data_IF_921942989277
#
_entry.id   IF_921942989277
#
_cell.length_a   1.000
_cell.length_b   1.000
_cell.length_c   1.000
_cell.angle_alpha   90.00
_cell.angle_beta   90.00
_cell.angle_gamma   90.00
#
_symmetry.space_group_name_H-M   'P 1'
#
loop_
_entity.id
_entity.type
_entity.pdbx_description
1 polymer ?
#
# COMPACT_ATOMS: atom_id res chain seq x y z
N UNK A 1 -6.91 6.50 2.93
CA UNK A 1 -6.85 5.54 3.20
C UNK A 1 -6.31 4.41 3.30
N UNK A 2 -5.05 4.35 3.39
CA UNK A 2 -3.98 3.56 3.82
C UNK A 2 -3.63 3.73 5.29
N UNK A 3 -3.80 4.97 6.16
CA UNK A 3 -4.15 4.74 7.48
C UNK A 3 -5.43 3.95 7.92
N UNK A 4 -6.29 4.23 7.01
CA UNK A 4 -7.78 4.01 7.74
C UNK A 4 -7.87 2.42 7.58
N UNK A 5 -6.77 1.86 6.82
CA UNK A 5 -6.97 -0.25 6.50
C UNK A 5 -5.97 -0.09 7.47
N UNK A 6 -4.84 0.25 7.80
CA UNK A 6 -4.10 0.39 8.88
C UNK A 6 -4.63 -0.16 10.57
N UNK A 7 -4.99 1.24 10.55
CA UNK A 7 -5.59 1.27 11.81
C UNK A 7 -6.94 -0.47 12.57
N UNK A 8 -7.40 -1.06 11.38
CA UNK A 8 -7.90 -1.98 11.73
C UNK A 8 -7.22 -2.91 11.43
N UNK A 9 -5.87 -3.13 11.17
CA UNK A 9 -4.78 -4.62 10.99
C UNK A 9 -4.51 -4.01 12.72
N UNK A 10 -4.18 -2.45 12.71
CA UNK A 10 -3.53 -2.85 14.67
C UNK A 10 -5.01 -3.15 15.56
N UNK A 11 -6.16 -2.58 15.18
CA UNK A 11 -7.00 -2.98 16.15
C UNK A 11 -7.39 -4.52 16.26
N UNK A 12 -7.20 -5.23 15.24
CA UNK A 12 -7.49 -6.44 15.03
C UNK A 12 -6.56 -7.49 15.74
N UNK A 13 -5.21 -7.24 15.13
CA UNK A 13 -4.03 -8.14 15.63
C UNK A 13 -2.76 -7.67 16.39
N UNK A 14 -3.15 -6.54 16.75
CA UNK A 14 -2.26 -5.56 17.53
C UNK A 14 -0.78 -5.55 16.90
N UNK A 15 -0.95 -4.97 15.96
CA UNK A 15 0.27 -4.53 14.58
C UNK A 15 0.81 -3.19 14.90
N UNK A 16 2.16 -3.08 15.37
CA UNK A 16 2.34 -1.87 15.60
C UNK A 16 2.55 -1.03 14.27
N UNK A 17 2.24 0.01 14.42
CA UNK A 17 1.34 1.19 13.16
C UNK A 17 2.28 1.22 12.24
N UNK A 18 3.69 1.75 12.24
CA UNK A 18 4.41 1.70 11.47
C UNK A 18 4.56 0.41 10.76
N UNK A 19 4.59 -0.71 11.30
CA UNK A 19 4.58 -2.35 10.96
C UNK A 19 3.17 -2.41 9.91
N UNK A 20 2.28 -2.43 9.74
CA UNK A 20 0.73 -2.02 9.49
C UNK A 20 0.73 -1.27 7.97
N UNK A 21 1.18 -0.23 8.24
CA UNK A 21 1.84 0.74 7.13
C UNK A 21 2.43 0.33 5.70
N UNK A 22 3.62 0.08 6.32
CA UNK A 22 4.63 -0.90 5.44
C UNK A 22 3.87 -1.85 5.04
N UNK A 23 3.36 -2.84 5.04
CA UNK A 23 2.45 -3.38 4.61
C UNK A 23 1.30 -2.58 3.62
N UNK A 24 0.63 -1.63 3.73
CA UNK A 24 -0.51 -1.48 3.36
C UNK A 24 -0.42 -0.56 2.17
N UNK A 25 1.08 0.51 2.27
CA UNK A 25 1.34 1.50 1.51
C UNK A 25 2.12 1.09 0.41
N UNK A 26 2.67 0.12 0.12
CA UNK A 26 2.70 -1.10 -1.29
C UNK A 26 1.57 -1.29 -2.18
N UNK A 27 1.14 -1.98 -1.43
CA UNK A 27 -0.49 -3.03 -1.91
C UNK A 27 -1.75 -1.54 -2.30
N UNK A 28 -1.50 -0.93 -1.65
CA UNK A 28 -2.64 0.55 -1.88
C UNK A 28 -1.89 1.39 -3.13
N UNK A 29 -0.92 1.57 -3.55
CA UNK A 29 -0.56 1.58 -4.35
C UNK A 29 -0.26 0.82 -5.86
N UNK A 30 -0.19 0.00 -5.50
CA UNK A 30 -0.44 -1.18 -6.37
C UNK A 30 -2.30 -1.47 -7.29
N UNK A 31 -2.83 -0.93 -6.29
CA UNK A 31 -4.09 -0.27 -6.73
C UNK A 31 -4.39 0.62 -7.54
N UNK A 32 -3.87 2.03 -6.73
CA UNK A 32 -3.75 2.94 -7.28
C UNK A 32 -3.17 3.51 -8.47
N UNK A 33 -2.35 2.93 -9.16
CA UNK A 33 -1.63 2.50 -10.65
C UNK A 33 -2.17 2.84 -11.61
N UNK A 34 -3.48 1.66 -11.40
CA UNK A 34 -4.79 1.67 -12.54
C UNK A 34 -5.62 2.88 -12.73
N UNK A 35 -5.37 3.86 -12.05
CA UNK A 35 -5.72 5.25 -11.57
C UNK A 35 -4.98 6.41 -12.12
N UNK A 36 -4.10 6.88 -11.62
CA UNK A 36 -2.74 7.61 -11.66
C UNK A 36 -1.68 7.34 -11.27
N UNK A 37 -1.17 6.84 -12.42
CA UNK A 37 0.04 6.49 -12.53
C UNK A 37 1.70 7.91 -12.68
N UNK A 38 0.84 8.44 -13.44
CA UNK A 38 1.96 9.91 -13.21
C UNK A 38 1.41 10.37 -11.88
N UNK A 39 0.53 10.20 -10.57
CA UNK A 39 1.24 10.62 -9.58
C UNK A 39 2.40 9.56 -9.02
N UNK A 40 2.53 8.62 -8.20
CA UNK A 40 2.96 7.71 -8.52
C UNK A 40 4.27 8.09 -9.32
N UNK A 41 4.50 8.10 -10.07
CA UNK A 41 5.64 8.25 -11.31
C UNK A 41 6.27 9.75 -10.35
N UNK A 42 5.88 10.64 -10.47
CA UNK A 42 6.03 11.83 -9.74
C UNK A 42 6.98 11.72 -8.36
N UNK A 43 6.42 11.03 -7.30
CA UNK A 43 7.09 10.58 -5.88
C UNK A 43 8.14 9.77 -6.35
N UNK A 44 8.13 8.74 -7.01
CA UNK A 44 9.22 7.88 -7.89
C UNK A 44 10.54 9.12 -7.92
N UNK A 45 9.95 10.41 -9.43
CA UNK A 45 11.29 11.29 -9.16
C UNK A 45 11.82 11.91 -8.41
N UNK A 46 11.36 11.68 -7.41
CA UNK A 46 11.61 12.20 -5.98
C UNK A 46 12.43 11.25 -5.11
N UNK A 47 12.13 10.32 -4.71
CA UNK A 47 12.44 9.02 -3.95
C UNK A 47 13.72 8.00 -4.47
N UNK A 48 13.85 7.93 -6.14
CA UNK A 48 14.22 6.55 -6.43
C UNK A 48 15.61 7.38 -5.85
N UNK A 49 16.48 6.03 -6.35
CA UNK A 49 18.31 6.38 -5.91
C UNK A 49 19.00 7.41 -7.31
N UNK A 50 19.75 8.11 -7.31
CA UNK A 50 20.10 8.53 -8.79
C UNK A 50 20.57 8.03 -9.68
N UNK A 51 20.84 6.73 -9.15
CA UNK A 51 21.25 5.66 -10.40
C UNK A 51 19.85 4.85 -11.20
N UNK A 52 18.46 4.89 -10.20
CA UNK A 52 17.59 3.82 -10.61
C UNK A 52 16.52 5.65 -11.58
N UNK A 53 17.19 6.60 -11.35
CA UNK A 53 16.55 7.86 -12.05
C UNK A 53 17.03 7.76 -13.16
N UNK A 54 18.38 7.72 -13.56
CA UNK A 54 18.67 7.57 -14.74
C UNK A 54 18.60 6.39 -15.70
N UNK A 55 18.64 5.46 -15.13
CA UNK A 55 17.94 4.21 -15.87
C UNK A 55 16.60 4.36 -16.36
N UNK A 56 15.67 4.78 -16.02
CA UNK A 56 14.48 5.60 -15.87
C UNK A 56 14.22 6.93 -16.72
N UNK A 57 15.58 7.40 -16.89
CA UNK A 57 15.60 8.56 -18.23
C UNK A 57 14.99 8.38 -19.58
N UNK A 58 13.48 8.79 -19.36
CA UNK A 58 12.92 9.14 -20.86
C UNK A 58 11.75 7.57 -21.26
N UNK A 59 11.52 7.07 -20.07
CA UNK A 59 10.62 5.82 -19.45
C UNK A 59 9.54 6.64 -18.96
N UNK A 60 8.14 6.11 -19.82
CA UNK A 60 6.54 6.81 -19.36
C UNK A 60 6.29 6.48 -18.03
N UNK A 61 5.46 7.01 -17.43
CA UNK A 61 4.75 7.15 -16.18
C UNK A 61 4.50 6.07 -15.07
N UNK A 62 4.12 5.21 -16.36
CA UNK A 62 3.48 3.51 -15.61
C UNK A 62 4.89 3.11 -15.32
N UNK A 63 5.98 2.75 -15.91
CA UNK A 63 7.37 2.04 -15.63
C UNK A 63 7.68 2.60 -14.54
N UNK A 64 7.66 4.22 -14.63
CA UNK A 64 8.47 4.24 -13.52
C UNK A 64 7.55 4.15 -12.08
N UNK A 65 5.82 3.97 -11.92
CA UNK A 65 5.42 3.83 -10.96
C UNK A 65 5.75 2.48 -10.29
N UNK A 66 5.48 1.73 -11.65
CA UNK A 66 6.16 0.37 -10.85
C UNK A 66 7.26 0.43 -10.03
N UNK A 67 8.32 0.91 -10.89
CA UNK A 67 9.60 0.75 -10.28
C UNK A 67 9.83 1.48 -8.97
N UNK A 68 8.81 2.58 -8.58
CA UNK A 68 8.42 2.80 -7.51
C UNK A 68 8.25 1.97 -6.56
N UNK A 69 6.94 1.55 -6.67
CA UNK A 69 6.19 0.96 -6.11
C UNK A 69 7.03 -0.53 -5.29
N UNK A 70 8.24 -1.21 -6.34
CA UNK A 70 8.99 -1.82 -6.17
C UNK A 70 9.73 -1.79 -5.13
N UNK A 71 10.71 -0.65 -5.68
CA UNK A 71 11.87 0.33 -4.98
C UNK A 71 11.14 0.20 -3.11
N UNK A 72 10.28 1.25 -2.73
CA UNK A 72 9.24 1.11 -1.64
C UNK A 72 8.95 -0.28 -0.79
N UNK A 73 8.76 -1.20 -1.67
CA UNK A 73 8.78 -2.60 -0.92
C UNK A 73 9.87 -3.31 -0.48
N UNK A 74 10.85 -2.83 -1.57
CA UNK A 74 12.46 -3.29 -1.44
C UNK A 74 13.10 -3.15 0.14
N UNK A 75 12.72 -1.48 -0.29
CA UNK A 75 13.06 -0.48 0.94
C UNK A 75 12.63 -1.50 2.63
N UNK A 76 11.56 -1.18 2.59
CA UNK A 76 10.45 -2.01 3.78
C UNK A 76 10.94 -2.96 4.07
N UNK A 77 11.81 -3.71 3.26
CA UNK A 77 12.11 -4.88 3.52
C UNK A 77 13.40 -4.83 4.38
N UNK A 78 14.11 -3.54 3.42
CA UNK A 78 15.58 -3.88 3.81
C UNK A 78 15.80 -2.70 5.35
N UNK A 79 15.21 -2.40 5.31
CA UNK A 79 14.59 -2.00 7.17
C UNK A 79 14.07 -2.86 7.87
N UNK A 80 14.00 -3.99 7.62
CA UNK A 80 13.13 -4.96 9.06
C UNK A 80 11.76 -4.12 8.83
N UNK A 81 11.05 -4.31 8.40
CA UNK A 81 9.44 -3.70 8.18
C UNK A 81 8.83 -4.58 7.12
N UNK A 82 7.59 -4.99 8.04
CA UNK A 82 6.86 -6.32 6.90
C UNK A 82 6.02 -5.76 5.93
N UNK A 83 6.30 -6.47 4.70
CA UNK A 83 5.60 -5.86 3.68
C UNK A 83 4.35 -6.51 3.22
N UNK A 84 4.02 -8.07 3.27
CA UNK A 84 3.18 -8.55 3.42
C UNK A 84 2.30 -8.88 5.06
N UNK A 85 0.98 -9.47 4.24
CA UNK A 85 -0.14 -9.73 5.64
C UNK A 85 0.37 -11.09 6.11
N UNK A 86 1.20 -11.65 5.87
CA UNK A 86 1.68 -13.26 6.01
C UNK A 86 2.48 -12.75 7.18
N UNK A 87 3.71 -11.78 6.74
CA UNK A 87 4.75 -11.01 7.88
C UNK A 87 4.24 -11.20 9.07
N UNK A 88 2.97 -10.02 9.21
CA UNK A 88 2.63 -9.95 9.99
C UNK A 88 1.31 -10.84 10.93
N UNK A 89 1.69 -12.15 10.37
CA UNK A 89 1.08 -13.23 10.88
C UNK A 89 -0.29 -12.73 10.69
N UNK A 90 -1.03 -12.25 9.31
CA UNK A 90 -2.74 -12.16 9.47
C UNK A 90 -2.76 -12.94 8.14
N UNK A 91 -4.19 -13.76 8.46
CA UNK A 91 -4.36 -14.96 7.39
C UNK A 91 -4.94 -13.96 6.19
N UNK A 92 -5.05 -14.46 4.79
CA UNK A 92 -5.75 -13.85 3.72
C UNK A 92 -7.25 -13.68 3.89
N UNK A 93 -7.65 -15.12 4.71
CA UNK A 93 -8.61 -15.32 4.62
C UNK A 93 -9.54 -14.21 5.74
N UNK A 94 -8.85 -13.84 6.22
CA UNK A 94 -9.72 -12.70 7.08
C UNK A 94 -9.77 -11.30 7.01
N UNK A 95 -9.50 -10.90 5.49
CA UNK A 95 -9.46 -9.97 4.55
C UNK A 95 -10.57 -9.11 4.64
N UNK A 96 -12.17 -9.97 4.56
CA UNK A 96 -13.28 -9.36 4.67
C UNK A 96 -13.66 -8.53 5.88
N UNK A 97 -12.74 -9.70 7.10
CA UNK A 97 -13.38 -9.11 8.01
C UNK A 97 -12.36 -7.78 8.74
N UNK A 98 -11.33 -7.70 7.68
CA UNK A 98 -10.73 -6.54 7.95
C UNK A 98 -11.41 -5.23 7.37
N UNK A 99 -11.85 -5.35 6.28
CA UNK A 99 -12.18 -4.31 5.21
C UNK A 99 -13.74 -4.31 5.64
N UNK A 100 -14.29 -5.00 6.53
CA UNK A 100 -15.65 -4.67 7.34
C UNK A 100 -15.62 -3.61 8.26
N UNK A 101 -14.30 -3.84 8.80
CA UNK A 101 -13.91 -2.72 10.33
C UNK A 101 -13.43 -1.69 9.42
N UNK A 102 -12.73 -1.41 8.54
CA UNK A 102 -12.36 -0.33 8.33
C UNK A 102 -13.31 0.72 7.60
N UNK A 103 -14.48 0.29 7.16
CA UNK A 103 -15.68 0.71 6.79
C UNK A 103 -16.09 1.82 7.69
N UNK A 104 -16.40 1.49 8.59
CA UNK A 104 -16.76 2.60 10.14
C UNK A 104 -15.83 3.65 10.31
N UNK A 105 -14.53 3.49 9.85
CA UNK A 105 -13.57 4.84 9.49
C UNK A 105 -14.00 5.62 8.51
N UNK A 106 -13.94 4.53 7.16
CA UNK A 106 -14.36 5.06 6.16
C UNK A 106 -15.60 5.90 6.06
N UNK A 107 -16.88 6.29 6.57
CA UNK A 107 -17.72 6.51 6.97
C UNK A 107 -17.34 7.88 7.43
N UNK A 108 -16.57 7.88 8.66
CA UNK A 108 -16.40 9.10 9.35
C UNK A 108 -15.55 9.94 8.94
N UNK A 109 -14.39 9.53 7.96
CA UNK A 109 -13.50 10.10 6.97
C UNK A 109 -14.09 10.47 5.87
N UNK A 110 -15.22 10.47 5.80
CA UNK A 110 -15.42 10.91 4.27
C UNK A 110 -15.10 10.10 3.63
N UNK A 111 -14.61 9.10 3.23
CA UNK A 111 -13.75 8.08 2.48
C UNK A 111 -14.36 7.46 1.33
N UNK A 112 -15.81 8.18 0.43
CA UNK A 112 -17.13 7.60 -0.55
C UNK A 112 -16.92 6.12 -1.28
N UNK A 113 -15.18 6.94 -1.92
CA UNK A 113 -14.55 5.86 -2.80
C UNK A 113 -14.09 4.87 -2.60
N UNK A 114 -13.73 4.03 -1.28
CA UNK A 114 -13.12 2.40 -0.58
C UNK A 114 -14.61 2.24 -0.22
N UNK A 115 -15.32 1.68 -1.15
CA UNK A 115 -16.10 0.54 -0.60
C UNK A 115 -15.34 -0.56 0.43
N UNK A 116 -16.12 -1.74 0.21
CA UNK A 116 -15.74 -2.82 1.19
C UNK A 116 -14.68 -3.79 -0.07
N UNK A 117 -15.32 -3.45 -0.97
CA UNK A 117 -14.79 -4.38 -2.61
C UNK A 117 -13.37 -4.00 -2.77
N UNK A 118 -13.50 -2.34 -2.59
CA UNK A 118 -11.89 -1.70 -2.89
C UNK A 118 -11.26 -1.91 -1.97
N UNK A 119 -11.39 -1.82 -0.44
CA UNK A 119 -10.52 -2.15 0.63
C UNK A 119 -10.20 -3.52 0.64
N UNK A 120 -10.61 -4.42 0.49
CA UNK A 120 -10.84 -5.97 0.05
C UNK A 120 -9.38 -6.50 -1.17
N UNK A 121 -9.52 -5.60 -1.99
CA UNK A 121 -8.86 -5.21 -3.32
C UNK A 121 -7.57 -4.92 -3.06
N UNK A 122 -7.32 -3.73 -2.20
CA UNK A 122 -6.35 -3.46 -1.29
C UNK A 122 -5.47 -4.20 -0.73
N UNK A 123 -6.08 -4.97 0.23
CA UNK A 123 -5.93 -5.88 0.92
C UNK A 123 -5.11 -7.56 0.25
N UNK A 124 -5.59 -7.39 -1.08
CA UNK A 124 -5.21 -8.80 -1.42
C UNK A 124 -4.09 -8.38 -2.07
N UNK A 125 -3.45 -7.36 -2.39
CA UNK A 125 -2.55 -6.98 -3.03
C UNK A 125 -1.20 -6.62 -2.24
N UNK A 126 -1.57 -7.09 -1.08
CA UNK A 126 -0.73 -6.96 0.31
C UNK A 126 -0.69 -8.27 0.71
N UNK A 127 -1.36 -9.20 0.03
CA UNK A 127 -1.29 -10.56 0.87
C UNK A 127 0.30 -11.57 -0.15
#
# INVERSE_FOLDING_TARGET
PMHMIEHSLSALYDVPHGAGLSVVMPGWLQWYLEQDAARIARLGRGILPPAEQQELAGEGDTVIAEQTIAFLHSWFSKVHSPVTLAELNIPAEDIPRIAENALGLAKVWRLNQYSQEVIEDVLRRCA
#
